data_IF_797594150991
#
_entry.id   IF_797594150991
#
_cell.length_a   1.000
_cell.length_b   1.000
_cell.length_c   1.000
_cell.angle_alpha   90.00
_cell.angle_beta   90.00
_cell.angle_gamma   90.00
#
_symmetry.space_group_name_H-M   'P 1'
#
loop_
_entity.id
_entity.type
_entity.pdbx_description
1 polymer ?
#
# COMPACT_ATOMS: atom_id res chain seq x y z
N UNK A 1 3.14 10.21 -8.71
CA UNK A 1 1.78 10.03 -8.27
C UNK A 1 1.86 10.52 -6.45
N UNK A 2 0.70 11.12 -6.07
CA UNK A 2 0.66 10.86 -4.14
C UNK A 2 -0.73 11.09 -4.60
N UNK A 3 -1.19 9.67 -3.62
CA UNK A 3 -2.12 9.05 -3.59
C UNK A 3 -2.48 8.16 -3.39
N UNK A 4 -4.00 7.70 -2.63
CA UNK A 4 -4.30 6.52 -2.41
C UNK A 4 -5.79 5.64 -3.66
N UNK A 5 -5.21 4.53 -3.95
CA UNK A 5 -6.20 4.04 -4.46
C UNK A 5 -6.90 2.89 -3.67
N UNK A 6 -7.96 2.17 -3.99
CA UNK A 6 -8.52 1.01 -3.37
C UNK A 6 -8.97 0.29 -4.22
N UNK A 7 -8.90 -0.37 -4.70
CA UNK A 7 -9.25 -1.91 -5.33
C UNK A 7 -9.76 -3.06 -4.28
N UNK A 8 -10.59 -3.64 -5.40
CA UNK A 8 -11.26 -5.02 -5.06
C UNK A 8 -10.40 -5.99 -5.89
N UNK A 9 -9.25 -6.64 -5.22
CA UNK A 9 -8.82 -7.71 -6.50
C UNK A 9 -10.06 -8.88 -6.64
N UNK A 10 -10.25 -9.74 -8.02
CA UNK A 10 -10.80 -10.59 -8.23
C UNK A 10 -10.41 -11.64 -7.40
N UNK A 11 -9.08 -11.43 -7.03
CA UNK A 11 -8.09 -13.09 -6.25
C UNK A 11 -8.13 -12.80 -4.75
N UNK A 12 -8.06 -13.79 -4.38
CA UNK A 12 -8.21 -13.81 -2.20
C UNK A 12 -7.00 -12.90 -2.25
N UNK A 13 -6.64 -12.99 -0.57
CA UNK A 13 -5.67 -12.14 -0.23
C UNK A 13 -4.64 -12.68 -0.39
N UNK A 14 -3.88 -13.83 -0.41
CA UNK A 14 -2.94 -14.84 -0.26
C UNK A 14 -2.45 -14.22 -1.97
N UNK A 15 -3.22 -14.13 -2.74
CA UNK A 15 -2.84 -13.99 -4.31
C UNK A 15 -2.87 -12.72 -3.96
N UNK A 16 -3.39 -11.56 -3.94
CA UNK A 16 -3.29 -10.36 -3.68
C UNK A 16 -1.73 -10.24 -3.34
N UNK A 17 -1.46 -10.84 -1.94
CA UNK A 17 -0.30 -10.31 -1.38
C UNK A 17 0.94 -11.16 -2.32
N UNK A 18 0.69 -12.29 -2.66
CA UNK A 18 2.19 -12.75 -3.56
C UNK A 18 2.22 -11.97 -4.70
N UNK A 19 0.84 -11.71 -5.57
CA UNK A 19 1.00 -10.74 -6.88
C UNK A 19 2.11 -9.40 -6.69
N UNK A 20 2.10 -8.39 -5.45
CA UNK A 20 2.22 -7.53 -4.81
C UNK A 20 3.95 -7.88 -4.32
N UNK A 21 4.30 -8.58 -3.59
CA UNK A 21 5.57 -9.14 -3.41
C UNK A 21 6.24 -9.53 -4.73
N UNK A 22 6.10 -10.20 -5.65
CA UNK A 22 6.37 -10.59 -6.90
C UNK A 22 6.74 -9.31 -8.11
N UNK A 23 5.50 -8.66 -8.26
CA UNK A 23 5.63 -8.12 -9.18
C UNK A 23 6.32 -6.80 -9.00
N UNK A 24 6.24 -6.05 -7.70
CA UNK A 24 6.94 -4.74 -7.75
C UNK A 24 8.33 -5.16 -7.78
N UNK A 25 8.70 -5.98 -7.35
CA UNK A 25 10.62 -5.97 -7.48
C UNK A 25 10.68 -5.58 -8.75
N UNK A 26 9.84 -7.05 -9.68
CA UNK A 26 10.15 -6.45 -11.20
C UNK A 26 10.17 -5.16 -11.77
N UNK A 27 9.62 -4.25 -10.99
CA UNK A 27 9.37 -3.14 -11.52
C UNK A 27 10.58 -2.20 -11.14
N UNK A 28 11.28 -2.49 -10.16
CA UNK A 28 12.01 -1.70 -9.55
C UNK A 28 11.85 -0.97 -8.23
N UNK A 29 10.56 -1.46 -7.93
CA UNK A 29 10.95 -1.38 -6.27
C UNK A 29 11.32 -2.30 -5.37
N UNK A 30 12.19 -1.98 -4.40
CA UNK A 30 12.67 -2.32 -3.09
C UNK A 30 12.13 -2.70 -1.81
N UNK A 31 11.56 -4.08 -1.72
CA UNK A 31 11.15 -4.29 -0.41
C UNK A 31 11.73 -3.93 0.62
N UNK A 32 10.86 -3.56 1.42
CA UNK A 32 11.39 -2.62 2.63
C UNK A 32 10.69 -3.86 4.08
N UNK A 33 9.71 -3.80 3.53
CA UNK A 33 9.08 -4.51 5.27
C UNK A 33 8.04 -5.30 4.71
N UNK A 34 7.16 -6.88 4.45
CA UNK A 34 6.52 -7.43 4.51
C UNK A 34 5.57 -8.40 5.65
N UNK A 35 4.64 -7.95 6.41
CA UNK A 35 4.23 -8.83 7.26
C UNK A 35 2.40 -9.38 7.01
N UNK A 36 2.42 -10.72 7.06
CA UNK A 36 1.26 -11.22 7.15
C UNK A 36 0.10 -11.07 8.24
N UNK A 37 -1.10 -11.18 7.70
CA UNK A 37 -2.28 -11.07 9.28
C UNK A 37 -3.32 -11.14 8.57
N UNK A 38 -4.64 -10.74 9.60
CA UNK A 38 -5.70 -9.99 8.98
C UNK A 38 -5.61 -8.91 7.72
N UNK A 39 -5.01 -8.20 8.43
CA UNK A 39 -4.49 -7.04 7.20
C UNK A 39 -2.75 -7.48 7.03
N UNK A 40 -2.62 -7.81 5.80
CA UNK A 40 -1.15 -8.07 5.47
C UNK A 40 -0.83 -6.59 4.66
N UNK A 41 0.61 -6.31 5.46
CA UNK A 41 1.16 -4.73 4.99
C UNK A 41 2.58 -4.94 4.38
N UNK A 42 2.46 -4.32 3.31
CA UNK A 42 4.05 -4.55 2.67
C UNK A 42 4.44 -3.41 1.98
N UNK A 43 5.46 -2.59 2.36
CA UNK A 43 6.16 -1.69 2.21
C UNK A 43 7.56 -1.77 1.18
N UNK A 44 7.02 -0.72 0.24
CA UNK A 44 8.24 -0.67 -0.74
C UNK A 44 8.43 0.67 -1.14
N UNK A 45 9.75 0.67 -1.54
CA UNK A 45 10.43 2.02 -2.46
C UNK A 45 10.87 2.15 -3.42
N UNK A 46 11.06 3.65 -4.12
CA UNK A 46 12.03 3.38 -4.91
C UNK A 46 12.22 4.92 -5.65
N UNK A 47 13.31 5.23 -5.58
CA UNK A 47 13.82 6.31 -5.95
C UNK A 47 13.43 7.26 -4.61
N UNK A 48 12.97 8.63 -4.74
CA UNK A 48 12.47 9.04 -3.60
C UNK A 48 11.04 9.03 -3.54
N UNK A 49 10.27 7.42 -3.51
CA UNK A 49 9.03 7.16 -3.32
C UNK A 49 8.96 6.11 -2.09
N UNK A 50 8.00 6.33 -1.51
CA UNK A 50 7.46 5.14 -0.88
C UNK A 50 6.15 4.55 -1.30
N UNK A 51 5.78 3.33 -1.23
CA UNK A 51 4.85 2.25 -1.34
C UNK A 51 4.20 1.28 -0.39
N UNK A 52 3.43 1.91 -0.06
CA UNK A 52 2.21 1.26 0.98
C UNK A 52 0.95 0.34 0.79
N UNK A 53 1.17 -1.36 0.52
CA UNK A 53 0.02 -1.79 0.29
C UNK A 53 -0.26 -2.47 1.18
N UNK A 54 -1.39 -2.24 1.37
CA UNK A 54 -2.30 -2.86 2.93
C UNK A 54 -3.77 -3.90 1.83
N UNK A 55 -3.53 -4.89 2.61
CA UNK A 55 -4.40 -6.23 2.06
C UNK A 55 -4.90 -6.95 2.38
N UNK A 56 -6.74 -6.74 2.61
CA UNK A 56 -7.70 -7.66 3.88
C UNK A 56 -8.48 -8.15 2.84
N UNK A 57 -9.20 -9.23 3.79
CA UNK A 57 -10.17 -10.05 3.17
C UNK A 57 -11.73 -9.16 3.56
N UNK A 58 -12.33 -8.53 2.43
CA UNK A 58 -13.76 -8.26 3.07
C UNK A 58 -14.55 -9.37 3.80
N UNK A 59 -15.36 -8.39 4.76
CA UNK A 59 -16.02 -9.48 5.72
C UNK A 59 -16.96 -10.02 5.28
N UNK A 60 -17.99 -9.93 4.17
CA UNK A 60 -18.90 -10.62 3.72
C UNK A 60 -18.78 -11.72 2.66
N UNK A 61 -17.36 -11.79 2.69
CA UNK A 61 -16.47 -12.44 1.18
C UNK A 61 -16.55 -11.91 0.09
N UNK A 62 -15.49 -12.39 -0.58
CA UNK A 62 -15.48 -11.61 -2.16
C UNK A 62 -14.06 -11.76 -1.85
N UNK A 63 -13.10 -11.04 -3.15
CA UNK A 63 -11.57 -10.87 -3.52
C UNK A 63 -11.13 -10.18 -2.38
N UNK A 64 -9.92 -9.96 -2.23
CA UNK A 64 -9.11 -8.73 -1.42
C UNK A 64 -9.19 -7.36 -1.36
N UNK A 65 -9.77 -7.08 -0.59
CA UNK A 65 -9.58 -5.35 -0.51
C UNK A 65 -7.77 -5.04 -0.64
N UNK A 66 -7.69 -4.17 -1.75
CA UNK A 66 -6.20 -3.75 -1.52
C UNK A 66 -5.92 -1.94 -1.74
N UNK A 67 -5.80 -1.66 -0.49
CA UNK A 67 -5.23 -0.21 -0.96
C UNK A 67 -3.98 0.56 -0.74
N UNK A 68 -3.60 0.93 -1.99
CA UNK A 68 -2.72 1.24 -2.06
C UNK A 68 -2.22 2.50 -2.18
N UNK A 69 -1.35 3.08 -1.23
CA UNK A 69 -0.49 4.36 -1.20
C UNK A 69 0.98 4.53 -1.37
N UNK A 70 0.94 5.59 -2.32
CA UNK A 70 2.56 5.87 -2.79
C UNK A 70 2.56 7.56 -2.32
N UNK A 71 3.94 7.85 -1.83
CA UNK A 71 4.22 8.96 -1.20
C UNK A 71 5.64 9.20 -1.62
N UNK A 72 5.95 10.93 -1.12
CA UNK A 72 7.20 10.63 -1.81
C UNK A 72 8.02 10.66 -0.38
N UNK A 73 9.45 10.59 -0.09
CA UNK A 73 10.13 10.23 0.68
C UNK A 73 10.36 11.58 0.78
N UNK A 74 10.35 11.80 2.47
CA UNK A 74 10.38 12.78 3.35
C UNK A 74 9.60 14.16 3.06
N UNK A 75 8.20 13.93 2.65
CA UNK A 75 7.06 14.80 2.39
C UNK A 75 6.97 14.89 3.91
N UNK A 76 7.22 16.29 4.25
CA UNK A 76 6.84 17.02 5.47
C UNK A 76 4.97 16.98 4.88
N UNK A 77 4.07 16.65 6.03
CA UNK A 77 3.01 17.10 6.10
C UNK A 77 2.65 18.81 6.43
N UNK A 78 2.32 19.68 5.54
CA UNK A 78 2.58 20.81 5.61
C UNK A 78 1.05 20.90 7.19
N UNK A 79 2.02 21.92 8.04
CA UNK A 79 1.40 21.50 9.60
C UNK A 79 -0.20 22.33 9.01
N UNK A 80 -1.66 22.01 9.04
CA UNK A 80 -2.51 22.62 8.55
C UNK A 80 -2.48 24.29 9.98
N UNK A 81 -3.01 25.13 8.96
CA UNK A 81 -2.62 26.33 9.58
C UNK A 81 -3.33 26.44 11.01
N UNK A 82 -2.78 27.25 11.73
CA UNK A 82 -3.47 27.35 13.29
C UNK A 82 -4.40 28.56 13.35
N UNK A 83 -5.46 27.95 13.50
CA UNK A 83 -6.94 28.53 13.40
C UNK A 83 -6.61 29.69 14.60
N UNK A 84 -6.35 30.81 14.28
CA UNK A 84 -6.56 31.87 14.88
C UNK A 84 -7.72 32.14 15.61
N UNK A 85 -7.56 32.51 16.86
CA UNK A 85 -8.38 32.69 18.13
C UNK A 85 -9.39 33.54 17.59
#
# INVERSE_FOLDING_TARGET
WLGRIVLEAGADATAAYQFFLESYPRQGWTLLSATRGKTSLLVFTKQERTATVEVSEPALGGGALVTLTVSPKGAAVPAAPARKP
#
